data_IF_786370948887
#
_entry.id   IF_786370948887
#
_cell.length_a   1.000
_cell.length_b   1.000
_cell.length_c   1.000
_cell.angle_alpha   90.00
_cell.angle_beta   90.00
_cell.angle_gamma   90.00
#
_symmetry.space_group_name_H-M   'P 1'
#
loop_
_entity.id
_entity.type
_entity.pdbx_description
1 polymer ?
#
# COMPACT_ATOMS: atom_id res chain seq x y z
N UNK A 1 -71.35 -4.68 50.77
CA UNK A 1 -69.95 -5.91 51.31
C UNK A 1 -70.48 -6.77 50.00
N UNK A 2 -70.02 -6.72 48.63
CA UNK A 2 -70.70 -7.21 47.53
C UNK A 2 -69.44 -8.42 47.28
N UNK A 3 -69.88 -10.12 47.15
CA UNK A 3 -70.20 -10.42 46.29
C UNK A 3 -69.71 -10.93 44.80
N UNK A 4 -69.24 -11.72 43.60
CA UNK A 4 -69.89 -13.08 43.78
C UNK A 4 -68.58 -14.09 43.07
N UNK A 5 -67.98 -15.28 43.28
CA UNK A 5 -68.43 -16.59 42.49
C UNK A 5 -68.18 -16.88 40.89
N UNK A 6 -67.15 -17.56 40.86
CA UNK A 6 -67.67 -18.46 39.33
C UNK A 6 -67.16 -18.29 37.94
N UNK A 7 -66.06 -18.24 37.46
CA UNK A 7 -66.35 -19.08 35.46
C UNK A 7 -65.80 -18.20 34.65
N UNK A 8 -64.72 -18.93 33.47
CA UNK A 8 -64.95 -18.36 32.05
C UNK A 8 -63.19 -17.73 31.89
N UNK A 9 -62.60 -18.04 30.95
CA UNK A 9 -62.64 -19.13 29.52
C UNK A 9 -61.29 -19.19 28.91
N UNK A 10 -60.85 -19.78 27.96
CA UNK A 10 -59.61 -19.68 27.66
C UNK A 10 -59.80 -18.61 26.30
N UNK A 11 -58.63 -18.11 25.79
CA UNK A 11 -58.60 -17.86 24.99
C UNK A 11 -56.96 -17.18 24.83
N UNK A 12 -56.32 -18.17 24.16
CA UNK A 12 -54.80 -18.34 23.40
C UNK A 12 -55.02 -16.68 22.35
N UNK A 13 -54.28 -15.75 22.19
CA UNK A 13 -53.78 -15.28 20.79
C UNK A 13 -52.59 -14.89 21.60
N UNK A 14 -51.26 -16.12 20.53
CA UNK A 14 -49.96 -15.71 20.53
C UNK A 14 -49.60 -14.62 19.61
N UNK A 15 -48.89 -14.35 20.47
CA UNK A 15 -47.87 -13.28 19.11
C UNK A 15 -46.17 -13.10 20.46
N UNK A 16 -45.56 -13.86 19.43
CA UNK A 16 -44.39 -14.66 20.10
C UNK A 16 -43.13 -13.79 20.66
N UNK A 17 -43.00 -13.59 21.87
CA UNK A 17 -41.58 -13.09 21.76
C UNK A 17 -40.51 -12.91 21.05
N UNK A 18 -40.10 -12.20 19.71
CA UNK A 18 -38.94 -13.01 18.83
C UNK A 18 -37.90 -11.55 19.84
N UNK A 19 -36.86 -12.59 20.13
CA UNK A 19 -35.65 -12.24 20.68
C UNK A 19 -34.92 -11.76 19.68
N UNK A 20 -35.32 -10.46 19.98
CA UNK A 20 -34.38 -9.19 18.91
C UNK A 20 -32.42 -9.10 19.60
N UNK A 21 -32.50 -10.40 19.05
CA UNK A 21 -30.84 -10.38 19.35
C UNK A 21 -30.09 -8.77 18.54
N UNK A 22 -29.52 -8.04 19.15
CA UNK A 22 -29.10 -6.70 18.23
C UNK A 22 -28.15 -7.20 17.50
N UNK A 23 -28.65 -7.68 16.16
CA UNK A 23 -27.15 -8.12 14.99
C UNK A 23 -26.35 -6.47 15.27
N UNK A 24 -25.59 -6.20 15.79
CA UNK A 24 -24.25 -5.30 15.60
C UNK A 24 -23.66 -6.32 14.05
N UNK A 25 -24.19 -5.04 13.01
CA UNK A 25 -23.48 -5.49 11.95
C UNK A 25 -22.16 -4.54 11.57
N UNK A 26 -20.95 -5.06 11.73
CA UNK A 26 -19.99 -4.51 11.42
C UNK A 26 -19.68 -3.87 10.00
N UNK A 27 -19.83 -2.64 9.79
CA UNK A 27 -19.65 -2.36 8.75
C UNK A 27 -18.14 -2.84 7.68
N UNK A 28 -18.45 -4.06 6.73
CA UNK A 28 -17.14 -4.44 6.21
C UNK A 28 -16.80 -3.40 5.06
N UNK A 29 -15.59 -2.86 6.11
CA UNK A 29 -14.43 -1.94 4.72
C UNK A 29 -14.83 -2.72 3.76
N UNK A 30 -14.89 -1.43 2.34
CA UNK A 30 -14.44 -1.99 1.12
C UNK A 30 -13.42 -2.24 1.20
N UNK A 31 -13.50 -3.78 0.23
CA UNK A 31 -12.42 -4.61 -0.20
C UNK A 31 -11.46 -3.91 -1.51
N UNK A 32 -10.67 -3.20 -1.32
CA UNK A 32 -9.55 -2.48 -2.50
C UNK A 32 -8.27 -2.85 -2.80
N UNK A 33 -7.83 -3.21 -3.94
CA UNK A 33 -6.79 -3.72 -4.37
C UNK A 33 -5.82 -2.08 -3.64
N UNK A 34 -4.87 -1.99 -2.70
CA UNK A 34 -3.77 -1.01 -2.45
C UNK A 34 -2.68 -0.84 -3.15
N UNK A 35 -2.11 -1.59 -3.75
CA UNK A 35 -1.11 -2.01 -4.56
C UNK A 35 -1.24 -0.41 -5.96
N UNK A 36 -0.40 0.13 -6.09
CA UNK A 36 -0.52 1.57 -6.43
C UNK A 36 1.16 1.97 -6.94
N UNK A 37 1.47 2.58 -7.87
CA UNK A 37 0.93 2.62 -9.10
C UNK A 37 0.32 1.78 -9.93
N UNK A 38 -0.50 1.85 -10.68
CA UNK A 38 -0.94 0.14 -11.49
C UNK A 38 0.06 -0.36 -12.57
N UNK A 39 1.33 0.40 -12.44
CA UNK A 39 2.22 0.06 -13.18
C UNK A 39 3.58 -0.52 -12.39
N UNK A 40 3.39 -1.89 -12.94
CA UNK A 40 4.52 -3.42 -11.73
C UNK A 40 5.87 -2.83 -12.42
N UNK A 41 6.85 -3.24 -11.07
CA UNK A 41 8.36 -3.38 -11.50
C UNK A 41 8.29 -4.43 -12.97
N UNK A 42 8.83 -3.42 -14.05
CA UNK A 42 9.88 -4.23 -15.06
C UNK A 42 10.09 -5.98 -14.81
N UNK A 43 10.47 -6.53 -16.17
CA UNK A 43 11.02 -7.69 -15.96
C UNK A 43 12.25 -7.67 -17.41
N UNK A 44 12.91 -8.57 -17.16
CA UNK A 44 13.94 -9.49 -18.43
C UNK A 44 13.32 -10.78 -18.86
N UNK A 45 12.99 -11.22 -20.18
CA UNK A 45 13.50 -11.97 -20.90
C UNK A 45 14.54 -13.12 -19.86
N UNK A 46 14.15 -14.80 -19.25
CA UNK A 46 14.89 -15.58 -18.60
C UNK A 46 15.46 -15.10 -17.50
N UNK A 47 14.68 -13.69 -16.75
CA UNK A 47 14.94 -13.77 -15.48
C UNK A 47 13.73 -14.08 -14.90
N UNK A 48 13.98 -14.46 -13.09
CA UNK A 48 13.40 -14.47 -12.43
C UNK A 48 12.73 -13.06 -12.19
N UNK A 49 10.98 -13.40 -12.03
CA UNK A 49 10.04 -12.12 -11.65
C UNK A 49 9.13 -12.75 -10.27
N UNK A 50 9.25 -11.60 -9.56
CA UNK A 50 8.32 -11.64 -8.06
C UNK A 50 7.60 -10.57 -8.00
N UNK A 51 6.44 -10.22 -7.91
CA UNK A 51 5.74 -9.50 -7.27
C UNK A 51 4.86 -9.73 -5.98
N UNK A 52 4.66 -8.49 -5.04
CA UNK A 52 3.43 -9.01 -4.06
C UNK A 52 2.32 -7.78 -4.16
N UNK A 53 1.40 -8.22 -4.34
CA UNK A 53 0.20 -7.73 -4.59
C UNK A 53 -0.24 -7.46 -2.86
N UNK A 54 -1.06 -6.30 -2.88
CA UNK A 54 -1.45 -5.82 -1.87
C UNK A 54 -2.66 -5.24 -1.69
N UNK A 55 -3.82 -5.69 -0.63
CA UNK A 55 -4.88 -4.99 -0.38
C UNK A 55 -5.74 -4.84 0.95
N UNK A 56 -6.71 -4.50 1.45
CA UNK A 56 -7.19 -3.94 2.48
C UNK A 56 -8.67 -3.82 2.12
N UNK A 57 -9.03 -3.77 3.81
CA UNK A 57 -10.79 -4.08 3.49
C UNK A 57 -10.94 -5.49 3.77
N UNK A 58 -12.31 -5.72 3.35
CA UNK A 58 -12.98 -6.61 3.27
C UNK A 58 -12.82 -7.73 4.31
N UNK A 59 -13.68 -8.83 4.38
CA UNK A 59 -13.97 -10.08 5.52
C UNK A 59 -12.94 -11.26 5.49
N UNK A 60 -12.52 -11.64 6.71
CA UNK A 60 -11.77 -13.04 6.54
C UNK A 60 -10.97 -13.08 5.71
N UNK A 61 -9.74 -13.99 5.54
CA UNK A 61 -9.03 -14.57 4.36
C UNK A 61 -8.93 -14.04 3.02
N UNK A 62 -8.05 -13.15 2.43
CA UNK A 62 -8.10 -12.05 1.22
C UNK A 62 -7.19 -13.62 0.23
N UNK A 63 -8.25 -13.82 -0.79
CA UNK A 63 -7.55 -14.71 -2.16
C UNK A 63 -7.12 -14.24 -3.24
N UNK A 64 -6.38 -14.16 -4.05
CA UNK A 64 -5.79 -13.68 -4.77
C UNK A 64 -5.98 -14.81 -6.31
N UNK A 65 -6.41 -14.07 -7.61
CA UNK A 65 -6.47 -14.87 -8.46
C UNK A 65 -6.00 -13.95 -9.93
N UNK A 66 -5.76 -14.37 -11.07
CA UNK A 66 -6.32 -13.79 -12.08
C UNK A 66 -7.56 -13.54 -12.74
N UNK A 67 -8.14 -12.60 -13.57
CA UNK A 67 -9.44 -11.99 -13.91
C UNK A 67 -9.52 -13.13 -14.86
N UNK A 68 -10.72 -13.92 -14.67
CA UNK A 68 -11.17 -13.89 -16.48
C UNK A 68 -11.39 -13.20 -17.60
N UNK A 69 -12.36 -12.21 -17.09
CA UNK A 69 -12.77 -11.22 -17.77
C UNK A 69 -12.06 -10.14 -18.18
N UNK A 70 -11.28 -10.29 -19.14
CA UNK A 70 -10.06 -9.55 -19.71
C UNK A 70 -10.81 -8.20 -20.59
N UNK A 71 -10.77 -6.93 -20.60
CA UNK A 71 -10.69 -6.07 -21.48
C UNK A 71 -10.14 -6.24 -22.61
N UNK A 72 -10.33 -5.65 -23.63
CA UNK A 72 -9.21 -5.61 -25.52
C UNK A 72 -7.44 -4.55 -24.63
N UNK A 73 -6.59 -5.79 -25.03
CA UNK A 73 -5.43 -5.19 -25.18
C UNK A 73 -4.85 -5.78 -23.61
N UNK A 74 -5.72 -6.38 -22.84
CA UNK A 74 -5.28 -6.94 -21.66
C UNK A 74 -5.08 -8.72 -21.66
N UNK A 75 -3.70 -8.74 -21.19
CA UNK A 75 -3.28 -10.10 -21.49
C UNK A 75 -3.63 -10.94 -20.42
N UNK A 76 -3.38 -12.44 -20.31
CA UNK A 76 -2.82 -13.16 -19.38
C UNK A 76 -1.98 -13.31 -18.95
N UNK A 77 -1.36 -13.38 -17.28
CA UNK A 77 0.14 -13.53 -16.93
C UNK A 77 0.46 -15.06 -17.92
N UNK A 78 -0.15 -16.00 -17.89
CA UNK A 78 0.22 -17.20 -18.41
C UNK A 78 1.07 -16.40 -20.17
N UNK A 79 0.91 -16.01 -20.48
CA UNK A 79 1.00 -15.23 -22.15
C UNK A 79 2.38 -14.82 -22.04
N UNK A 80 2.90 -14.82 -20.59
CA UNK A 80 4.37 -13.82 -20.56
C UNK A 80 5.11 -14.62 -19.41
N UNK A 81 4.55 -15.97 -19.23
CA UNK A 81 5.53 -17.09 -18.31
C UNK A 81 5.42 -16.75 -16.91
N UNK A 82 4.09 -16.29 -16.39
CA UNK A 82 3.70 -15.85 -15.18
C UNK A 82 3.02 -16.01 -14.71
N UNK A 83 2.69 -16.10 -12.68
CA UNK A 83 1.48 -16.67 -12.61
C UNK A 83 1.27 -16.46 -11.36
N UNK A 84 -0.25 -16.43 -11.05
CA UNK A 84 -0.34 -15.05 -9.81
C UNK A 84 -0.68 -16.90 -8.37
N UNK A 85 -0.35 -16.38 -7.70
CA UNK A 85 -0.56 -17.33 -6.11
C UNK A 85 -1.76 -16.69 -5.13
N UNK A 86 -1.74 -17.69 -4.28
CA UNK A 86 -3.69 -16.91 -3.90
C UNK A 86 -3.10 -16.37 -2.64
N UNK A 87 -2.25 -15.96 -2.33
CA UNK A 87 -1.56 -14.82 -1.36
C UNK A 87 -1.29 -13.67 -1.63
N UNK A 88 -0.98 -13.64 -3.15
CA UNK A 88 -0.70 -12.23 -4.59
C UNK A 88 0.58 -11.94 -4.80
N UNK A 89 1.37 -12.92 -4.28
CA UNK A 89 2.83 -13.64 -5.67
C UNK A 89 2.36 -13.39 -6.86
N UNK A 90 2.94 -12.41 -7.92
CA UNK A 90 3.05 -12.77 -8.80
C UNK A 90 4.35 -13.32 -9.12
N UNK A 91 4.40 -14.31 -10.31
CA UNK A 91 5.42 -14.70 -9.97
C UNK A 91 5.99 -15.47 -11.56
N UNK A 92 6.82 -15.95 -11.67
CA UNK A 92 7.54 -16.73 -12.80
C UNK A 92 9.03 -15.93 -13.53
N UNK A 93 8.94 -16.70 -14.95
CA UNK A 93 10.25 -16.07 -15.78
C UNK A 93 9.63 -15.79 -16.94
N UNK A 94 9.77 -14.46 -17.34
CA UNK A 94 9.29 -13.81 -18.58
C UNK A 94 9.35 -14.49 -19.86
N UNK A 95 8.66 -14.94 -20.28
CA UNK A 95 8.74 -16.00 -21.41
C UNK A 95 8.61 -15.46 -23.09
N UNK A 96 8.28 -14.41 -23.15
CA UNK A 96 7.45 -13.59 -24.51
C UNK A 96 7.94 -14.48 -25.86
N UNK A 97 7.37 -15.20 -26.50
CA UNK A 97 7.35 -15.97 -27.75
C UNK A 97 7.05 -14.52 -28.83
N UNK A 98 7.85 -15.17 -30.05
CA UNK A 98 7.87 -14.65 -31.31
C UNK A 98 9.07 -13.40 -31.36
N UNK A 99 8.84 -12.81 -32.84
CA UNK A 99 9.75 -11.24 -32.77
C UNK A 99 9.83 -10.34 -32.12
N UNK A 100 10.81 -10.41 -30.85
CA UNK A 100 10.29 -9.26 -29.92
C UNK A 100 11.01 -8.21 -30.26
N UNK A 101 10.51 -6.95 -29.96
CA UNK A 101 10.93 -5.64 -29.90
C UNK A 101 12.14 -5.55 -28.59
N UNK A 102 12.94 -4.95 -28.44
CA UNK A 102 13.75 -4.54 -27.52
C UNK A 102 13.19 -4.55 -25.70
N UNK A 103 11.87 -3.84 -26.35
CA UNK A 103 10.67 -3.09 -24.70
C UNK A 103 9.10 -3.52 -25.24
N UNK A 104 8.34 -4.13 -24.48
CA UNK A 104 7.50 -4.46 -24.13
C UNK A 104 6.66 -3.84 -23.45
N UNK A 105 5.61 -3.77 -23.32
CA UNK A 105 4.70 -2.93 -22.59
C UNK A 105 3.40 -4.15 -22.43
N UNK A 106 2.88 -4.86 -21.20
CA UNK A 106 2.41 -5.78 -21.21
C UNK A 106 1.08 -5.04 -20.26
N UNK A 107 -0.35 -5.44 -20.11
CA UNK A 107 -1.75 -5.60 -18.93
C UNK A 107 -1.51 -6.74 -18.51
N UNK A 108 -2.60 -6.53 -17.81
CA UNK A 108 -3.43 -7.77 -17.42
C UNK A 108 -3.94 -7.49 -15.88
N UNK A 109 -5.10 -8.08 -15.55
CA UNK A 109 -5.57 -7.96 -14.79
C UNK A 109 -6.05 -9.06 -13.29
N UNK A 110 -5.54 -8.54 -12.88
CA UNK A 110 -5.95 -9.40 -11.11
C UNK A 110 -7.31 -9.36 -10.34
N UNK A 111 -7.70 -10.26 -9.09
CA UNK A 111 -8.70 -9.62 -8.58
C UNK A 111 -8.62 -10.19 -7.13
N UNK A 112 -8.87 -9.90 -6.43
CA UNK A 112 -9.00 -10.30 -4.46
C UNK A 112 -10.01 -10.74 -4.16
N UNK A 113 -10.62 -11.86 -3.58
CA UNK A 113 -11.99 -11.82 -3.03
C UNK A 113 -11.64 -12.30 -1.58
N UNK A 114 -12.69 -11.86 -0.46
CA UNK A 114 -12.47 -12.04 0.76
C UNK A 114 -13.26 -13.01 1.19
N UNK A 115 -13.09 -14.15 1.99
CA UNK A 115 -13.61 -14.90 2.77
C UNK A 115 -14.89 -15.35 3.55
N UNK A 116 -15.24 -14.30 2.88
CA UNK A 116 -17.22 -13.32 3.66
C UNK A 116 -17.80 -15.15 3.37
N UNK A 117 -18.66 -15.29 4.64
CA UNK A 117 -19.89 -16.37 4.29
C UNK A 117 -21.14 -15.83 3.90
N UNK A 118 -21.60 -15.99 2.63
CA UNK A 118 -22.73 -15.49 1.93
C UNK A 118 -21.95 -15.32 0.27
N UNK A 119 -22.17 -13.76 0.03
CA UNK A 119 -21.54 -13.33 -1.03
C UNK A 119 -20.42 -12.59 -1.07
N UNK A 120 -19.54 -13.51 -1.75
CA UNK A 120 -17.72 -12.93 -1.32
C UNK A 120 -17.62 -11.14 -1.70
N UNK A 121 -17.13 -10.84 -1.16
CA UNK A 121 -16.36 -9.36 -1.57
C UNK A 121 -15.21 -9.40 -2.73
N UNK A 122 -15.22 -8.72 -3.75
CA UNK A 122 -14.29 -8.70 -4.94
C UNK A 122 -13.76 -7.71 -5.42
N UNK A 123 -12.86 -7.34 -5.23
CA UNK A 123 -11.92 -5.85 -5.95
C UNK A 123 -10.93 -6.18 -7.32
N UNK A 124 -11.19 -5.64 -8.57
CA UNK A 124 -10.46 -5.93 -9.80
C UNK A 124 -9.40 -4.85 -9.76
N UNK A 125 -8.53 -5.23 -10.52
CA UNK A 125 -7.31 -3.78 -11.27
C UNK A 125 -6.66 -4.12 -12.07
N UNK A 126 -6.50 -3.48 -13.38
CA UNK A 126 -5.34 -3.91 -14.66
C UNK A 126 -4.26 -2.65 -14.09
N UNK A 127 -3.27 -4.26 -14.25
CA UNK A 127 -1.45 -3.56 -14.25
C UNK A 127 -0.99 -3.70 -15.37
N UNK A 128 -0.48 -3.05 -15.03
CA UNK A 128 0.93 -2.80 -16.41
C UNK A 128 2.19 -3.23 -15.73
N UNK A 129 3.07 -4.09 -17.13
CA UNK A 129 4.16 -4.50 -16.85
C UNK A 129 5.28 -4.24 -17.99
N UNK A 130 6.46 -3.92 -17.94
CA UNK A 130 7.23 -3.57 -18.60
C UNK A 130 8.67 -4.70 -18.90
N UNK A 131 8.54 -5.53 -19.88
CA UNK A 131 9.15 -6.86 -20.32
C UNK A 131 10.32 -6.23 -21.23
N UNK A 132 11.81 -6.46 -20.76
CA UNK A 132 12.78 -6.32 -21.31
C UNK A 132 13.15 -7.61 -22.17
N UNK A 133 13.88 -7.29 -23.59
CA UNK A 133 14.32 -8.67 -24.88
C UNK A 133 15.61 -9.78 -23.45
N UNK A 134 15.84 -8.80 -23.06
CA UNK A 134 17.15 -9.51 -21.93
C UNK A 134 17.36 -8.43 -21.02
N UNK A 135 18.34 -8.88 -19.70
CA UNK A 135 18.57 -8.48 -18.40
C UNK A 135 20.00 -7.23 -19.12
N UNK A 136 20.40 -6.97 -19.92
CA UNK A 136 21.80 -6.15 -20.57
C UNK A 136 20.68 -5.15 -21.15
N UNK A 137 20.01 -5.33 -21.97
CA UNK A 137 18.62 -4.39 -22.49
C UNK A 137 18.05 -3.13 -21.07
N UNK A 138 17.33 -3.74 -20.29
CA UNK A 138 17.14 -3.53 -18.81
C UNK A 138 17.58 -2.68 -18.27
N UNK A 139 18.90 -3.11 -18.12
CA UNK A 139 20.17 -2.44 -17.18
C UNK A 139 20.52 -1.15 -18.05
N UNK A 140 20.94 -1.49 -19.77
CA UNK A 140 21.09 0.16 -20.24
C UNK A 140 19.94 0.90 -20.53
N UNK A 141 18.72 0.27 -20.20
CA UNK A 141 17.72 1.69 -20.15
C UNK A 141 17.24 2.14 -19.18
N UNK A 142 17.84 1.33 -17.87
CA UNK A 142 17.68 1.82 -16.40
C UNK A 142 18.79 3.18 -16.56
N UNK A 143 19.76 2.34 -16.97
CA UNK A 143 20.96 3.39 -16.42
C UNK A 143 20.89 4.41 -17.64
N UNK A 144 20.14 4.74 -18.99
CA UNK A 144 20.46 5.98 -19.58
C UNK A 144 19.21 7.11 -19.12
N UNK A 145 18.49 6.34 -18.54
CA UNK A 145 17.10 7.27 -17.88
C UNK A 145 18.04 7.84 -16.32
N UNK A 146 18.57 6.98 -15.91
CA UNK A 146 18.72 7.26 -14.26
C UNK A 146 19.23 8.06 -13.61
N UNK A 147 20.54 7.74 -14.33
CA UNK A 147 22.02 8.83 -13.89
C UNK A 147 22.12 10.43 -14.30
N UNK A 148 22.27 11.09 -13.78
CA UNK A 148 22.59 12.77 -14.22
C UNK A 148 23.83 12.58 -15.16
N UNK A 149 24.02 13.16 -16.02
CA UNK A 149 25.12 13.09 -17.27
C UNK A 149 26.59 14.18 -16.58
N UNK A 150 27.56 13.34 -16.78
CA UNK A 150 28.74 13.99 -16.09
C UNK A 150 29.11 15.29 -16.21
N UNK A 151 28.79 15.86 -17.10
CA UNK A 151 28.81 17.50 -16.70
C UNK A 151 27.42 18.13 -16.11
N UNK A 152 26.91 17.67 -16.09
CA UNK A 152 25.71 18.29 -15.13
C UNK A 152 26.06 17.39 -13.61
N UNK A 153 26.93 17.09 -13.05
CA UNK A 153 27.19 16.44 -11.73
C UNK A 153 27.33 17.70 -10.69
N UNK A 154 28.29 18.59 -11.16
CA UNK A 154 28.56 19.98 -10.52
C UNK A 154 27.80 21.08 -10.23
N UNK A 155 26.95 21.47 -11.51
CA UNK A 155 25.61 22.08 -11.82
C UNK A 155 24.66 21.64 -11.43
N UNK A 156 24.35 20.17 -11.24
CA UNK A 156 22.60 19.64 -10.35
C UNK A 156 22.96 18.94 -9.27
N UNK A 157 24.18 18.40 -8.76
CA UNK A 157 24.65 18.77 -7.23
C UNK A 157 24.01 19.38 -6.43
N UNK A 158 23.31 20.45 -7.32
CA UNK A 158 23.40 21.94 -6.37
C UNK A 158 22.04 22.13 -6.66
N UNK A 159 20.96 21.23 -7.29
CA UNK A 159 19.17 21.55 -7.86
C UNK A 159 18.55 20.40 -7.92
N UNK A 160 18.94 19.12 -6.84
CA UNK A 160 17.99 17.88 -6.61
C UNK A 160 17.31 18.52 -5.09
N UNK A 161 16.39 19.25 -5.11
CA UNK A 161 15.66 19.65 -3.67
C UNK A 161 15.54 18.42 -3.15
N UNK A 162 16.00 18.00 -1.74
CA UNK A 162 15.98 17.01 -1.04
C UNK A 162 16.89 16.40 -0.88
N UNK A 163 18.28 16.18 -1.57
CA UNK A 163 19.38 15.28 -1.73
C UNK A 163 19.87 16.05 -0.05
N UNK A 164 20.34 15.84 0.94
CA UNK A 164 20.92 16.49 2.11
C UNK A 164 22.27 15.80 2.29
N UNK A 165 22.93 14.62 2.10
CA UNK A 165 24.37 13.90 1.63
C UNK A 165 24.18 13.03 1.02
N UNK A 166 25.28 12.16 0.57
CA UNK A 166 25.14 11.40 -0.46
C UNK A 166 24.80 9.88 -0.33
N UNK A 167 23.98 10.03 0.92
CA UNK A 167 22.75 8.66 1.24
C UNK A 167 22.02 9.07 2.31
N UNK A 168 21.19 10.48 2.10
CA UNK A 168 20.56 10.68 3.02
C UNK A 168 19.85 11.93 1.74
N UNK A 169 18.21 11.25 2.19
CA UNK A 169 17.68 12.17 0.97
C UNK A 169 15.98 12.53 1.88
N UNK A 170 15.47 13.83 1.22
CA UNK A 170 14.39 14.37 2.08
C UNK A 170 12.76 14.61 1.13
N UNK A 171 12.01 14.29 1.59
CA UNK A 171 10.78 13.91 0.69
C UNK A 171 9.55 14.01 0.72
N UNK A 172 8.31 14.46 0.65
CA UNK A 172 7.15 14.24 0.95
C UNK A 172 6.61 12.76 0.90
N UNK A 173 5.62 12.52 1.48
CA UNK A 173 5.06 11.37 2.20
C UNK A 173 3.89 11.43 2.00
N UNK A 174 3.21 10.00 2.48
CA UNK A 174 1.92 9.80 2.70
C UNK A 174 1.82 8.59 3.23
N UNK A 175 0.80 8.41 4.44
CA UNK A 175 0.92 7.12 5.00
C UNK A 175 -0.58 7.02 5.49
N UNK A 176 -1.43 5.58 5.30
CA UNK A 176 -2.40 5.48 5.92
C UNK A 176 -1.98 5.10 7.09
N UNK A 177 -3.35 5.11 8.55
CA UNK A 177 -3.13 4.38 9.40
C UNK A 177 -4.05 2.93 9.27
N UNK A 178 -3.77 1.94 9.70
CA UNK A 178 -4.47 0.78 9.54
C UNK A 178 -4.95 0.34 10.70
N UNK A 179 -3.66 0.14 11.79
CA UNK A 179 -3.82 0.15 13.01
C UNK A 179 -3.53 0.85 13.63
N UNK A 180 -4.17 0.88 15.09
CA UNK A 180 -3.82 2.01 16.54
C UNK A 180 -4.12 1.51 17.16
N UNK A 181 -3.34 1.07 18.22
CA UNK A 181 -3.38 0.76 20.00
C UNK A 181 -3.42 1.97 20.87
N UNK A 182 -4.47 2.80 21.69
CA UNK A 182 -4.26 3.55 22.34
C UNK A 182 -3.78 3.14 23.88
N UNK A 183 -2.53 3.69 24.27
CA UNK A 183 -2.16 3.41 25.83
C UNK A 183 -3.01 3.93 26.24
N UNK A 184 -4.09 5.18 26.58
CA UNK A 184 -4.60 5.49 27.96
C UNK A 184 -5.91 4.21 28.18
N UNK A 185 -6.69 3.73 27.10
CA UNK A 185 -7.48 3.01 26.87
C UNK A 185 -7.37 1.77 26.61
N UNK A 186 -5.61 1.50 26.43
CA UNK A 186 -5.65 -0.23 26.07
C UNK A 186 -6.49 -0.71 25.20
N UNK A 187 -7.29 -0.16 24.32
CA UNK A 187 -7.85 -0.67 23.06
C UNK A 187 -7.21 -0.87 21.87
N UNK A 188 -7.34 -2.06 21.01
CA UNK A 188 -6.68 -1.55 19.52
C UNK A 188 -8.17 -1.33 18.50
N UNK A 189 -8.11 -0.89 17.44
CA UNK A 189 -8.60 -0.73 16.53
C UNK A 189 -8.14 -0.93 15.01
N UNK A 190 -8.64 -2.15 14.40
CA UNK A 190 -8.43 -1.80 13.05
C UNK A 190 -9.45 -1.57 12.70
N UNK A 191 -9.14 -0.61 11.14
CA UNK A 191 -9.76 0.49 11.00
C UNK A 191 -9.99 1.37 10.84
N UNK A 192 -8.69 2.25 11.92
CA UNK A 192 -8.59 3.17 12.20
C UNK A 192 -7.97 4.22 10.83
N UNK A 193 -9.13 4.29 9.75
CA UNK A 193 -8.94 5.04 8.22
C UNK A 193 -8.57 6.48 9.17
N UNK A 194 -7.01 7.02 9.00
CA UNK A 194 -6.14 7.94 8.65
C UNK A 194 -5.70 8.17 8.03
N UNK A 195 -5.30 9.56 7.06
CA UNK A 195 -4.67 9.77 5.77
C UNK A 195 -3.30 10.78 6.72
N UNK A 196 -1.87 10.12 6.52
CA UNK A 196 -1.31 11.21 7.13
C UNK A 196 -0.23 11.37 5.77
N UNK A 197 -0.41 12.72 6.17
CA UNK A 197 0.89 13.55 5.35
C UNK A 197 1.48 14.03 5.94
N UNK A 198 2.82 14.22 5.40
CA UNK A 198 4.49 14.66 6.20
C UNK A 198 5.40 14.70 5.14
N UNK A 199 6.83 14.19 5.77
CA UNK A 199 7.93 14.30 4.91
C UNK A 199 8.81 13.05 5.49
N UNK A 200 9.44 12.42 4.51
CA UNK A 200 10.10 11.63 4.84
C UNK A 200 11.43 11.48 4.46
N UNK A 201 12.60 11.46 5.67
CA UNK A 201 14.07 11.37 5.78
C UNK A 201 14.30 9.63 5.48
N UNK A 202 15.03 9.82 4.57
CA UNK A 202 15.18 8.24 3.78
C UNK A 202 16.84 7.89 4.05
N UNK A 203 17.40 6.88 4.15
CA UNK A 203 18.50 6.31 4.18
C UNK A 203 19.09 5.43 3.47
N UNK A 204 20.29 5.57 2.47
CA UNK A 204 20.25 4.69 1.55
C UNK A 204 21.92 4.01 1.83
N UNK A 205 22.12 2.67 2.26
CA UNK A 205 23.29 2.16 2.07
C UNK A 205 23.93 2.26 0.84
N UNK A 206 25.38 2.18 0.74
CA UNK A 206 26.29 1.99 -0.70
C UNK A 206 26.31 0.27 -1.15
N UNK A 207 25.48 -0.47 -0.42
CA UNK A 207 25.15 -1.70 -1.04
C UNK A 207 24.09 -1.47 -1.61
N UNK A 208 23.12 -0.46 -1.09
CA UNK A 208 21.51 -0.38 -2.15
C UNK A 208 21.93 0.66 -2.90
N UNK A 209 22.83 1.03 -3.49
CA UNK A 209 23.11 2.20 -4.40
C UNK A 209 24.00 1.47 -5.14
N UNK A 210 23.52 1.71 -6.73
CA UNK A 210 24.25 1.58 -7.66
C UNK A 210 25.38 2.45 -7.89
N UNK A 211 26.78 2.16 -8.47
CA UNK A 211 27.78 3.25 -8.64
C UNK A 211 26.89 3.98 -10.43
N UNK A 212 27.69 5.59 -10.20
CA UNK A 212 27.49 6.05 -11.38
C UNK A 212 28.16 5.67 -12.56
N UNK A 213 27.86 5.64 -13.84
CA UNK A 213 28.60 4.46 -14.61
C UNK A 213 29.71 4.94 -15.46
N UNK A 214 29.97 6.13 -15.08
CA UNK A 214 31.29 6.94 -15.62
C UNK A 214 32.36 7.01 -14.65
N UNK A 215 31.48 7.66 -13.24
CA UNK A 215 32.74 7.87 -12.39
C UNK A 215 33.04 6.78 -11.18
N UNK A 216 32.11 6.04 -11.29
CA UNK A 216 31.80 4.76 -10.27
C UNK A 216 31.61 4.55 -8.80
N UNK A 217 31.63 5.84 -8.75
CA UNK A 217 30.99 6.77 -7.00
C UNK A 217 29.22 6.47 -7.20
N UNK A 218 29.02 6.24 -6.00
CA UNK A 218 27.74 5.95 -4.97
C UNK A 218 27.43 7.45 -4.09
N UNK A 219 26.12 7.83 -4.77
CA UNK A 219 26.07 8.67 -3.88
C UNK A 219 24.24 9.12 -4.62
N UNK A 220 23.28 9.50 -4.03
CA UNK A 220 22.12 9.71 -4.04
C UNK A 220 21.58 10.85 -5.17
N UNK A 221 22.49 12.13 -4.73
CA UNK A 221 22.76 12.79 -5.99
C UNK A 221 22.66 12.61 -7.34
N UNK A 222 23.24 11.59 -7.67
CA UNK A 222 23.80 11.42 -9.03
C UNK A 222 22.40 10.27 -9.54
N UNK A 223 21.57 9.74 -8.92
CA UNK A 223 20.48 9.50 -9.03
C UNK A 223 19.17 9.85 -8.99
N UNK A 224 18.59 10.18 -10.60
CA UNK A 224 17.56 10.82 -10.63
C UNK A 224 16.29 10.15 -9.26
N UNK A 225 15.52 10.72 -8.85
CA UNK A 225 13.85 10.54 -8.04
C UNK A 225 13.18 9.51 -8.48
N UNK A 226 13.05 9.45 -10.19
CA UNK A 226 12.48 8.43 -10.89
C UNK A 226 12.85 6.91 -10.72
N UNK A 227 14.05 6.74 -10.61
CA UNK A 227 14.71 5.58 -10.05
C UNK A 227 15.77 5.42 -8.57
N UNK A 228 14.87 6.08 -8.11
CA UNK A 228 14.87 5.45 -6.74
C UNK A 228 13.62 5.03 -6.21
N UNK A 229 13.72 3.84 -5.59
CA UNK A 229 12.80 3.06 -5.24
C UNK A 229 11.85 3.51 -3.95
N UNK A 230 10.67 3.26 -4.16
CA UNK A 230 9.58 3.52 -3.06
C UNK A 230 9.01 2.18 -3.29
N UNK A 231 7.82 2.75 -1.76
CA UNK A 231 6.87 1.48 -1.16
C UNK A 231 6.64 0.81 -1.98
N UNK A 232 6.22 0.67 -3.35
CA UNK A 232 5.41 -0.18 -3.96
C UNK A 232 6.55 -0.93 -5.26
N UNK A 233 7.66 -0.49 -5.31
CA UNK A 233 8.81 -0.53 -6.03
C UNK A 233 9.46 -2.21 -5.52
N UNK A 234 8.73 -3.01 -5.00
CA UNK A 234 8.98 -4.40 -4.23
C UNK A 234 9.76 -5.19 -4.97
N UNK A 235 10.74 -4.78 -3.62
CA UNK A 235 12.09 -5.51 -3.28
C UNK A 235 13.11 -5.90 -4.39
N UNK A 236 12.87 -5.92 -5.42
CA UNK A 236 13.96 -6.40 -6.89
C UNK A 236 14.81 -5.05 -6.89
N UNK A 237 16.07 -5.28 -6.51
CA UNK A 237 17.12 -4.31 -6.47
C UNK A 237 17.22 -4.18 -7.52
N UNK A 238 17.47 -4.98 -8.47
CA UNK A 238 17.76 -4.52 -9.81
C UNK A 238 16.99 -3.61 -10.74
N UNK A 239 15.63 -2.87 -10.33
CA UNK A 239 15.48 -2.07 -11.15
C UNK A 239 14.99 -0.55 -10.94
N UNK A 240 16.00 -0.15 -9.39
CA UNK A 240 15.99 0.95 -9.37
C UNK A 240 17.56 0.95 -8.78
N UNK A 241 18.04 2.32 -9.43
CA UNK A 241 19.33 2.34 -8.76
C UNK A 241 20.16 2.79 -7.24
N UNK A 242 18.96 2.87 -6.63
CA UNK A 242 18.46 3.04 -5.30
C UNK A 242 17.30 2.65 -4.56
N UNK A 243 17.77 2.15 -3.13
CA UNK A 243 16.54 1.79 -2.14
C UNK A 243 17.00 2.57 -0.97
N UNK A 244 16.09 2.85 -0.62
CA UNK A 244 16.45 3.25 1.08
C UNK A 244 15.79 2.03 2.19
N UNK A 245 16.64 1.85 3.10
CA UNK A 245 16.32 1.03 3.96
C UNK A 245 15.60 1.51 5.32
N UNK A 246 15.85 2.20 5.52
CA UNK A 246 15.24 2.95 6.70
C UNK A 246 14.85 4.40 6.17
N UNK A 247 13.42 4.69 6.69
CA UNK A 247 13.37 6.07 6.84
C UNK A 247 12.68 6.96 8.05
N UNK A 248 12.29 7.97 8.49
CA UNK A 248 11.97 8.68 9.16
C UNK A 248 11.23 9.76 9.03
N UNK A 249 9.49 9.68 9.48
CA UNK A 249 8.73 10.62 9.01
C UNK A 249 7.78 11.42 9.82
N UNK A 250 8.15 12.34 10.24
CA UNK A 250 7.25 13.58 10.77
C UNK A 250 5.92 13.37 9.73
N UNK A 251 5.06 13.08 10.58
CA UNK A 251 3.55 13.07 9.54
C UNK A 251 2.65 13.88 10.87
N UNK A 252 1.68 14.27 9.69
CA UNK A 252 -0.07 14.59 10.70
C UNK A 252 -1.12 13.88 9.83
N UNK A 253 -1.88 13.02 10.40
CA UNK A 253 -2.74 12.38 10.49
C UNK A 253 -4.12 13.35 10.49
N UNK A 254 -4.84 12.49 9.93
CA UNK A 254 -6.48 13.15 9.87
C UNK A 254 -6.98 12.18 9.72
N UNK A 255 -8.18 12.03 10.85
CA UNK A 255 -8.95 10.89 10.96
C UNK A 255 -10.20 11.78 11.42
N UNK A 256 -11.50 11.06 10.52
CA UNK A 256 -12.35 11.18 10.85
C UNK A 256 -13.25 10.94 12.46
N UNK A 257 -13.65 12.02 13.38
CA UNK A 257 -13.75 11.02 14.86
C UNK A 257 -15.28 10.52 14.60
N UNK A 258 -15.44 9.24 15.80
CA UNK A 258 -16.40 8.96 15.70
C UNK A 258 -17.45 9.39 16.00
N UNK A 259 -18.59 9.18 15.62
CA UNK A 259 -20.04 9.77 15.32
C UNK A 259 -20.32 9.96 17.06
N UNK A 260 -20.14 11.05 17.53
CA UNK A 260 -21.36 11.29 18.80
C UNK A 260 -22.10 12.30 18.40
N UNK A 261 -23.43 12.20 18.73
CA UNK A 261 -24.90 13.07 18.16
C UNK A 261 -24.67 14.12 18.18
N UNK A 262 -24.06 15.07 17.31
CA UNK A 262 -24.23 16.15 17.15
C UNK A 262 -23.41 16.14 15.52
N UNK A 263 -24.16 17.26 14.92
CA UNK A 263 -24.22 17.76 13.69
C UNK A 263 -22.57 18.34 12.68
N UNK A 264 -21.69 18.12 13.16
CA UNK A 264 -20.69 18.38 12.75
C UNK A 264 -19.44 17.15 12.81
N UNK A 265 -18.72 16.84 11.46
CA UNK A 265 -18.05 16.03 11.29
C UNK A 265 -16.41 16.16 12.15
N UNK A 266 -16.41 16.42 13.15
CA UNK A 266 -15.04 17.24 13.88
C UNK A 266 -13.90 15.94 13.08
N UNK A 267 -12.73 16.66 12.73
CA UNK A 267 -11.63 16.25 12.16
C UNK A 267 -10.48 16.52 13.35
N UNK A 268 -9.73 15.24 13.29
CA UNK A 268 -8.90 15.27 14.24
C UNK A 268 -8.05 15.56 13.71
N UNK A 269 -6.98 15.95 14.37
CA UNK A 269 -5.60 16.14 14.09
C UNK A 269 -4.21 15.29 14.85
N UNK A 270 -3.48 14.47 14.44
CA UNK A 270 -2.87 13.36 15.21
C UNK A 270 -1.63 13.55 14.43
N UNK A 271 -0.41 14.67 15.26
CA UNK A 271 0.94 14.13 14.65
C UNK A 271 1.35 13.05 15.39
N UNK A 272 1.92 12.50 14.58
CA UNK A 272 3.06 11.31 14.48
C UNK A 272 4.52 11.16 14.37
N UNK A 273 5.31 10.50 14.67
CA UNK A 273 6.24 10.32 14.25
C UNK A 273 6.58 9.00 13.78
N UNK A 274 6.47 8.67 12.55
CA UNK A 274 6.70 6.86 12.00
C UNK A 274 7.86 6.55 11.17
N UNK A 275 8.05 5.25 11.55
CA UNK A 275 10.12 5.25 11.15
C UNK A 275 9.03 4.07 10.20
N UNK A 276 9.64 4.27 9.09
CA UNK A 276 9.29 3.50 7.87
C UNK A 276 10.02 2.29 7.44
N UNK A 277 10.18 1.33 7.14
CA UNK A 277 10.66 0.32 6.57
C UNK A 277 10.38 -0.12 5.44
N UNK A 278 11.28 -1.26 4.51
CA UNK A 278 10.87 -2.00 3.34
C UNK A 278 10.38 -0.05 2.35
N UNK A 279 10.92 0.32 2.28
CA UNK A 279 11.05 1.86 1.55
C UNK A 279 9.28 2.51 1.79
N UNK A 280 9.44 2.42 3.06
CA UNK A 280 8.15 2.70 3.41
C UNK A 280 6.67 2.08 3.20
N UNK A 281 6.95 0.55 2.89
CA UNK A 281 6.00 -0.26 2.93
C UNK A 281 5.51 -0.48 4.42
N UNK A 282 6.37 -0.72 5.21
CA UNK A 282 5.39 -1.33 6.61
C UNK A 282 6.08 0.38 7.20
N UNK A 283 4.90 0.87 8.11
CA UNK A 283 4.91 2.05 8.76
C UNK A 283 4.66 2.03 10.28
N UNK A 284 5.73 1.95 11.30
CA UNK A 284 5.44 2.04 12.85
C UNK A 284 5.28 3.09 13.35
N UNK A 285 4.30 3.90 13.99
CA UNK A 285 4.95 5.58 14.14
C UNK A 285 4.04 5.33 15.99
N UNK A 286 4.32 6.42 16.43
CA UNK A 286 3.72 6.65 17.65
C UNK A 286 3.21 8.21 17.51
N UNK A 287 2.10 8.71 17.98
CA UNK A 287 1.12 10.11 17.93
C UNK A 287 0.46 10.04 18.70
N UNK A 288 -0.29 11.18 19.04
CA UNK A 288 -0.77 11.61 20.04
C UNK A 288 -2.35 13.06 19.23
N UNK A 289 -3.50 12.80 20.46
CA UNK A 289 -4.35 13.44 19.83
C UNK A 289 -4.64 14.90 19.94
N UNK A 290 -4.23 15.98 19.41
CA UNK A 290 -4.52 17.38 19.66
C UNK A 290 -6.01 17.64 20.13
N UNK A 291 -6.73 17.11 19.66
CA UNK A 291 -8.00 17.48 20.27
C UNK A 291 -9.33 16.52 19.71
N UNK A 292 -10.53 16.36 20.40
CA UNK A 292 -11.30 15.68 20.44
C UNK A 292 -11.58 15.19 22.25
N UNK A 293 -12.03 14.13 22.88
CA UNK A 293 -12.52 13.57 24.10
C UNK A 293 -11.04 12.95 24.33
N UNK A 294 -9.78 12.64 23.51
CA UNK A 294 -9.04 11.62 23.88
C UNK A 294 -7.88 12.51 23.52
N UNK A 295 -8.22 13.72 23.97
CA UNK A 295 -6.89 14.72 23.81
C UNK A 295 -5.52 14.93 24.86
N UNK A 296 -4.34 14.08 24.15
CA UNK A 296 -3.46 14.19 24.93
C UNK A 296 -2.96 12.18 25.03
N UNK A 297 -4.00 11.72 24.50
CA UNK A 297 -3.43 10.14 24.61
C UNK A 297 -2.58 10.05 23.61
N UNK A 298 -1.65 9.31 23.90
CA UNK A 298 -0.62 8.84 22.86
C UNK A 298 -1.38 7.19 22.60
N UNK A 299 -0.86 6.93 21.06
CA UNK A 299 -1.02 5.74 20.61
C UNK A 299 0.09 5.16 19.86
N UNK A 300 0.06 4.54 19.47
CA UNK A 300 0.68 3.33 18.42
C UNK A 300 -0.06 3.35 17.39
N UNK A 301 0.72 3.45 15.99
CA UNK A 301 0.02 3.59 14.78
C UNK A 301 0.85 2.49 13.90
N UNK A 302 -0.09 1.27 13.14
CA UNK A 302 0.85 0.87 11.99
C UNK A 302 -0.34 0.85 10.79
N UNK A 303 0.72 1.39 10.12
CA UNK A 303 -0.10 1.71 8.39
C UNK A 303 0.83 0.91 7.13
N UNK A 304 0.26 1.36 6.13
CA UNK A 304 1.49 1.20 5.13
C UNK A 304 1.89 2.59 4.02
N UNK A 305 2.38 2.77 3.97
CA UNK A 305 3.28 4.11 3.43
C UNK A 305 3.10 3.99 1.80
N UNK A 306 3.00 5.29 1.23
CA UNK A 306 3.17 5.81 0.33
C UNK A 306 4.55 6.78 -0.13
N UNK A 307 5.64 6.36 -0.46
CA UNK A 307 6.73 7.20 -0.75
C UNK A 307 6.26 7.30 -2.58
N UNK A 308 6.49 9.17 -2.50
CA UNK A 308 7.01 9.73 -3.49
C UNK A 308 7.76 9.24 -4.04
N UNK A 309 8.47 9.62 -5.60
CA UNK A 309 9.76 9.75 -6.02
C UNK A 309 9.84 10.99 -6.24
N UNK A 310 11.06 11.49 -5.42
CA UNK A 310 11.20 12.89 -5.05
C UNK A 310 12.82 12.83 -5.00
#
# INVERSE_FOLDING_TARGET
MTKFRNLCLYLLIGVGLGNLVPSIVFATDPLLITTAPNRLNSGAVDEDYKFQLTAAGGEGQLIWSESSSLPPGVDQLISMGLFISSDGLIHGVPNVSGAMPDVQHKSFKVQVTDSKSGTPNTAERVFTLTIYKNEGIRKANLEKGCFLAVEDLEKEKKWLPGDITDNISIGPAVSTQLLRYNFATEKASINAFGLGIGAAIRWYSDADMDPHPKTQTKSIHYIRPKCRATTFDNFDSTQHAAHSWVSLSPMIFASRGEKENSNSGEIDLQPAIVFGFLQDLINIGVGFNLAGANKGDVFLLMGIGTGFRF
#
